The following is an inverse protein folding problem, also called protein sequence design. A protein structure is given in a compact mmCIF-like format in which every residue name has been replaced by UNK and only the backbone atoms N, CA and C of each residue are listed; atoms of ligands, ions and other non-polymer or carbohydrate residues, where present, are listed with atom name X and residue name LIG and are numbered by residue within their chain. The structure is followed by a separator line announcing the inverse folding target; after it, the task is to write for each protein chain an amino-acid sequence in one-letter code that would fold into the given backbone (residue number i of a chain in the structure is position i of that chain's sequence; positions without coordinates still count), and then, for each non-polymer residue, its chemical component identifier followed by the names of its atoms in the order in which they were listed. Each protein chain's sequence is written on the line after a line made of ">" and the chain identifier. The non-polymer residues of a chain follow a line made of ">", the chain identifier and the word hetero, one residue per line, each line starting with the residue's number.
data_IF_329355969192
#
_entry.id   IF_329355969192
#
_cell.length_a   1.000
_cell.length_b   1.000
_cell.length_c   1.000
_cell.angle_alpha   90.00
_cell.angle_beta   90.00
_cell.angle_gamma   90.00
#
_symmetry.space_group_name_H-M   'P 1'
#
loop_
_entity.id
_entity.type
_entity.pdbx_description
1 polymer ?
#
# COMPACT_ATOMS: atom_id res chain seq x y z
N UNK A 1 -27.05 8.31 14.99
CA UNK A 1 -27.54 7.03 15.55
C UNK A 1 -28.28 8.15 16.80
N UNK A 2 -29.32 7.88 16.83
CA UNK A 2 -30.02 8.73 17.86
C UNK A 2 -30.10 8.84 19.69
N UNK A 3 -30.45 9.57 20.05
CA UNK A 3 -30.16 10.04 21.68
C UNK A 3 -31.08 10.03 22.17
N UNK A 4 -31.36 9.35 23.56
CA UNK A 4 -32.43 9.34 24.16
C UNK A 4 -32.03 9.44 25.75
N UNK A 5 -32.56 10.35 26.20
CA UNK A 5 -32.52 10.86 27.65
C UNK A 5 -33.58 10.56 28.35
N UNK A 6 -33.32 9.53 29.83
CA UNK A 6 -34.60 8.61 30.13
C UNK A 6 -34.25 9.85 31.50
N UNK A 7 -34.89 10.73 32.04
CA UNK A 7 -34.58 11.65 33.36
C UNK A 7 -35.59 11.27 34.11
N UNK A 8 -35.49 10.19 35.14
CA UNK A 8 -36.34 9.63 36.26
C UNK A 8 -36.70 10.71 37.31
N UNK A 9 -37.32 11.67 37.47
CA UNK A 9 -37.34 12.19 38.61
C UNK A 9 -38.72 11.47 39.40
N UNK A 10 -38.29 11.62 40.63
CA UNK A 10 -38.85 10.21 41.76
C UNK A 10 -39.05 12.16 42.61
N UNK A 11 -40.99 12.56 42.79
CA UNK A 11 -40.93 12.81 43.95
C UNK A 11 -40.65 12.13 45.30
N UNK A 12 -39.79 12.41 46.35
CA UNK A 12 -40.04 11.62 47.46
C UNK A 12 -40.69 12.62 48.56
N UNK A 13 -42.19 12.94 48.73
CA UNK A 13 -42.30 13.03 49.79
C UNK A 13 -42.03 11.80 50.67
N UNK A 14 -41.22 12.38 51.99
CA UNK A 14 -40.70 11.34 53.04
C UNK A 14 -39.54 10.70 53.10
N UNK A 15 -38.85 11.85 54.06
CA UNK A 15 -37.96 11.02 54.70
C UNK A 15 -36.58 10.63 54.44
N UNK A 16 -35.84 11.93 54.70
CA UNK A 16 -34.25 11.46 55.00
C UNK A 16 -33.16 11.30 53.94
N UNK A 17 -32.30 12.35 53.94
CA UNK A 17 -30.94 12.16 53.17
C UNK A 17 -30.08 11.44 54.04
N UNK A 18 -29.33 10.81 54.10
CA UNK A 18 -28.78 9.37 54.65
C UNK A 18 -26.84 10.46 54.26
N UNK A 19 -26.54 11.24 55.00
CA UNK A 19 -25.50 12.01 55.18
C UNK A 19 -24.06 10.71 54.52
N UNK A 20 -24.00 9.95 54.26
CA UNK A 20 -23.20 9.25 53.54
C UNK A 20 -23.68 8.25 52.05
N UNK A 21 -23.24 9.12 50.84
CA UNK A 21 -23.32 8.39 49.76
C UNK A 21 -22.07 8.46 49.15
N UNK A 22 -21.22 7.34 49.39
CA UNK A 22 -19.74 7.58 48.32
C UNK A 22 -20.39 7.36 47.47
N UNK A 23 -19.08 8.11 45.91
CA UNK A 23 -19.42 8.11 44.71
C UNK A 23 -18.82 6.81 44.21
N UNK A 24 -20.48 6.04 43.98
CA UNK A 24 -20.24 4.47 43.41
C UNK A 24 -19.43 4.82 41.72
N UNK A 25 -18.22 4.44 42.09
CA UNK A 25 -17.57 3.58 40.96
C UNK A 25 -17.86 4.07 39.16
N UNK A 26 -17.34 5.08 38.97
CA UNK A 26 -17.54 5.35 37.28
C UNK A 26 -16.47 4.39 36.65
N UNK A 27 -17.00 3.02 36.51
CA UNK A 27 -16.17 2.45 35.07
C UNK A 27 -16.05 3.30 33.80
N UNK A 28 -15.28 4.22 33.32
CA UNK A 28 -15.42 4.83 32.25
C UNK A 28 -14.41 3.52 31.54
N UNK A 29 -15.16 2.69 30.74
CA UNK A 29 -14.73 1.90 29.39
C UNK A 29 -13.20 2.75 28.64
N UNK A 30 -11.87 2.32 28.75
CA UNK A 30 -11.03 2.73 28.67
C UNK A 30 -11.23 2.63 26.74
N UNK A 31 -11.20 3.61 26.56
CA UNK A 31 -11.48 4.18 24.85
C UNK A 31 -9.96 2.98 24.04
N UNK A 32 -10.86 2.17 23.81
CA UNK A 32 -10.51 0.74 22.87
C UNK A 32 -9.87 1.58 21.87
N UNK A 33 -8.76 2.20 21.61
CA UNK A 33 -8.18 2.94 20.76
C UNK A 33 -8.24 2.22 19.60
N UNK A 34 -9.60 1.83 18.77
CA UNK A 34 -9.40 1.08 17.49
C UNK A 34 -8.99 1.95 16.60
N UNK A 35 -7.82 2.27 16.01
CA UNK A 35 -7.00 2.72 15.11
C UNK A 35 -7.31 1.17 14.01
N UNK A 36 -8.28 1.71 13.36
CA UNK A 36 -8.81 0.47 12.17
C UNK A 36 -8.53 1.64 10.57
N UNK A 37 -7.20 2.07 10.76
CA UNK A 37 -6.92 2.94 9.40
C UNK A 37 -6.99 1.54 8.40
N UNK A 38 -7.79 1.65 7.58
CA UNK A 38 -8.45 0.98 6.68
C UNK A 38 -7.33 1.43 5.49
N UNK A 39 -6.10 1.29 5.39
CA UNK A 39 -5.54 1.40 3.87
C UNK A 39 -6.40 1.50 2.56
N UNK A 40 -6.44 2.37 1.93
CA UNK A 40 -7.27 2.41 0.53
C UNK A 40 -6.79 1.61 0.03
N UNK A 41 -7.27 0.56 -1.19
CA UNK A 41 -6.82 -0.08 -1.57
C UNK A 41 -5.35 1.05 -3.08
N UNK A 42 -4.62 0.08 -2.93
CA UNK A 42 -3.82 0.79 -4.28
C UNK A 42 -2.78 2.28 -3.76
N UNK A 43 -3.17 1.91 -1.81
CA UNK A 43 -2.51 3.00 -1.20
C UNK A 43 -0.57 2.93 -1.77
N UNK A 44 -0.09 3.72 -2.14
CA UNK A 44 1.75 3.88 -2.46
C UNK A 44 1.56 3.11 -3.44
N UNK A 45 0.87 2.94 -4.92
CA UNK A 45 1.25 2.32 -5.78
C UNK A 45 1.50 3.94 -6.65
N UNK A 46 1.40 4.72 -6.44
CA UNK A 46 1.37 6.04 -6.99
C UNK A 46 3.60 5.79 -7.13
N UNK A 47 3.89 5.68 -6.27
CA UNK A 47 5.27 5.52 -6.43
C UNK A 47 6.08 4.69 -7.32
N UNK A 48 5.56 3.57 -7.56
CA UNK A 48 5.71 2.99 -9.13
C UNK A 48 5.03 3.35 -10.46
N UNK A 49 3.85 4.74 -10.52
CA UNK A 49 3.59 4.52 -11.79
C UNK A 49 4.44 5.83 -11.92
N UNK A 50 4.33 5.05 -13.89
CA UNK A 50 5.16 5.95 -14.90
C UNK A 50 6.04 4.77 -15.33
N UNK A 51 7.08 5.48 -16.20
CA UNK A 51 8.15 5.50 -17.07
C UNK A 51 9.22 5.12 -16.65
N UNK A 52 9.96 4.34 -17.47
CA UNK A 52 11.65 3.99 -16.78
C UNK A 52 12.10 3.46 -17.51
N UNK A 53 13.69 3.95 -17.80
CA UNK A 53 14.32 3.39 -18.33
C UNK A 53 15.95 2.94 -17.78
N UNK A 54 16.25 1.81 -18.50
CA UNK A 54 17.35 1.62 -17.89
C UNK A 54 18.42 1.12 -18.99
N UNK A 55 19.63 0.57 -19.28
CA UNK A 55 20.50 0.08 -19.82
C UNK A 55 20.97 -1.64 -19.62
N UNK A 56 20.98 -2.51 -20.33
CA UNK A 56 21.30 -3.95 -19.85
C UNK A 56 22.45 -4.52 -20.80
N UNK A 57 23.34 -5.13 -20.24
CA UNK A 57 24.39 -5.64 -20.75
C UNK A 57 24.58 -6.74 -20.94
N UNK A 58 24.44 -7.91 -22.15
CA UNK A 58 24.75 -8.61 -22.73
C UNK A 58 25.42 -8.71 -23.73
N UNK A 59 26.69 -8.72 -23.73
CA UNK A 59 27.54 -8.75 -24.61
C UNK A 59 27.64 -7.60 -25.44
N UNK A 60 26.38 -7.27 -25.31
CA UNK A 60 25.87 -5.45 -26.40
C UNK A 60 25.45 -4.75 -24.89
N UNK A 61 24.85 -3.24 -25.47
CA UNK A 61 24.46 -2.73 -24.64
C UNK A 61 22.48 -2.57 -25.43
N UNK A 62 21.84 -3.16 -24.55
CA UNK A 62 20.35 -3.19 -24.93
C UNK A 62 19.77 -2.32 -24.00
N UNK A 63 18.66 -1.60 -24.50
CA UNK A 63 17.49 -0.30 -24.06
C UNK A 63 16.27 -1.05 -23.05
N UNK A 64 16.17 -0.55 -21.94
CA UNK A 64 15.40 -1.30 -21.49
C UNK A 64 14.84 -0.56 -20.84
N UNK A 65 13.01 -0.45 -21.27
CA UNK A 65 11.70 0.37 -20.75
C UNK A 65 10.98 -0.22 -19.71
N UNK A 66 10.45 0.03 -18.54
CA UNK A 66 9.40 -0.37 -18.10
C UNK A 66 8.34 0.74 -17.83
N UNK A 67 6.97 0.24 -18.06
CA UNK A 67 6.08 1.37 -17.92
C UNK A 67 5.03 0.34 -17.17
N UNK A 68 4.83 1.21 -15.83
CA UNK A 68 3.65 0.88 -14.41
C UNK A 68 2.81 1.47 -15.00
N UNK A 69 1.28 1.13 -14.94
CA UNK A 69 -0.10 1.72 -14.82
C UNK A 69 -0.72 0.90 -13.57
N UNK A 70 -1.52 1.75 -13.17
CA UNK A 70 -1.98 1.33 -11.69
C UNK A 70 -4.02 1.83 -11.83
N UNK A 71 -4.72 0.48 -11.60
CA UNK A 71 -5.92 1.11 -11.78
C UNK A 71 -6.50 0.36 -10.66
N UNK A 72 -6.70 1.02 -9.49
CA UNK A 72 -6.96 0.77 -8.07
C UNK A 72 -6.13 -0.09 -6.97
N UNK A 73 -6.23 -1.05 -6.80
CA UNK A 73 -5.12 -1.81 -6.37
C UNK A 73 -4.55 -2.96 -7.23
N UNK A 74 -5.11 -3.00 -8.57
CA UNK A 74 -4.53 -3.59 -9.65
C UNK A 74 -3.92 -2.91 -10.44
N UNK A 75 -2.34 -3.47 -10.95
CA UNK A 75 -1.12 -3.00 -11.56
C UNK A 75 -0.88 -3.92 -13.04
N UNK A 76 -0.07 -3.11 -14.06
CA UNK A 76 -0.10 -3.30 -15.27
C UNK A 76 1.28 -3.14 -15.12
N UNK A 77 2.32 -4.07 -16.01
CA UNK A 77 3.98 -4.00 -16.24
C UNK A 77 4.01 -3.67 -17.38
N UNK A 78 4.63 -2.54 -18.36
CA UNK A 78 4.78 -3.48 -19.57
C UNK A 78 6.63 -3.22 -19.61
N UNK A 79 7.20 -4.35 -19.94
CA UNK A 79 8.53 -4.19 -20.10
C UNK A 79 9.03 -4.46 -21.60
N UNK A 80 9.83 -3.78 -21.88
CA UNK A 80 10.49 -3.91 -23.38
C UNK A 80 12.37 -3.45 -23.24
N UNK A 81 12.58 -4.63 -23.78
CA UNK A 81 14.30 -4.50 -24.71
C UNK A 81 14.10 -4.71 -26.13
N UNK A 82 14.84 -3.67 -26.65
CA UNK A 82 15.26 -3.60 -27.56
C UNK A 82 13.79 -3.67 -28.69
N UNK A 83 13.06 -2.81 -28.04
CA UNK A 83 11.67 -2.85 -28.74
C UNK A 83 10.70 -4.46 -29.03
N UNK A 84 11.29 -5.31 -28.48
CA UNK A 84 10.22 -6.28 -27.92
C UNK A 84 9.68 -6.07 -26.80
N UNK A 85 8.13 -6.17 -26.35
CA UNK A 85 7.68 -5.85 -25.43
C UNK A 85 6.54 -7.19 -24.96
N UNK A 86 6.74 -7.28 -22.90
CA UNK A 86 5.94 -8.17 -22.36
C UNK A 86 4.98 -7.80 -21.28
N UNK A 87 3.71 -8.16 -21.11
CA UNK A 87 3.08 -7.65 -20.35
C UNK A 87 2.82 -7.92 -19.22
N UNK A 88 2.92 -7.65 -17.91
CA UNK A 88 2.47 -8.43 -16.43
C UNK A 88 1.40 -8.14 -15.56
N UNK A 89 1.04 -8.36 -15.04
CA UNK A 89 0.09 -7.94 -14.53
C UNK A 89 -0.43 -8.64 -12.89
N UNK A 90 -0.36 -7.75 -12.20
CA UNK A 90 -0.52 -8.28 -10.61
C UNK A 90 -1.80 -7.45 -9.64
N UNK A 91 -1.64 -7.31 -8.49
CA UNK A 91 -2.28 -7.02 -7.48
C UNK A 91 -1.38 -6.92 -6.31
N UNK A 92 -1.63 -4.86 -6.33
CA UNK A 92 -0.40 -4.69 -5.00
C UNK A 92 -1.23 -4.56 -3.90
N UNK A 93 -0.21 -5.30 -2.59
CA UNK A 93 -1.20 -4.97 -1.61
C UNK A 93 -0.78 -3.56 -1.01
N UNK A 94 -1.16 -2.84 -0.03
CA UNK A 94 -1.11 -1.44 0.01
C UNK A 94 0.14 -1.07 0.64
N UNK A 95 0.92 -0.23 0.66
CA UNK A 95 1.68 0.22 1.02
C UNK A 95 3.06 -1.38 0.59
N UNK A 96 3.22 -1.51 0.39
CA UNK A 96 4.46 -2.55 0.10
C UNK A 96 5.32 -1.83 -1.09
N UNK A 97 6.40 -2.34 -0.75
CA UNK A 97 7.63 -1.57 -1.49
C UNK A 97 8.34 -2.72 -2.33
N UNK A 98 6.76 -3.54 -2.63
CA UNK A 98 7.69 -4.86 -3.69
C UNK A 98 6.04 -4.59 -5.16
N UNK A 99 6.09 -4.73 -6.60
CA UNK A 99 5.20 -5.33 -7.11
C UNK A 99 5.41 -6.61 -7.43
N UNK A 100 5.09 -7.63 -7.53
CA UNK A 100 5.16 -8.77 -7.73
C UNK A 100 3.71 -9.32 -8.67
N UNK A 101 4.46 -10.14 -9.44
CA UNK A 101 3.70 -10.76 -10.58
C UNK A 101 3.79 -12.65 -10.39
N UNK A 102 4.72 -12.91 -10.00
CA UNK A 102 5.16 -13.95 -10.15
C UNK A 102 6.11 -14.27 -11.19
N UNK A 103 6.07 -13.59 -12.33
CA UNK A 103 7.02 -13.96 -12.85
C UNK A 103 8.32 -12.82 -13.20
N UNK A 104 7.65 -11.67 -12.59
CA UNK A 104 8.13 -10.32 -12.41
C UNK A 104 8.26 -9.43 -11.09
N UNK A 105 9.26 -9.44 -10.61
CA UNK A 105 9.47 -8.62 -9.12
C UNK A 105 10.03 -7.29 -9.47
N UNK A 106 9.64 -6.18 -9.31
CA UNK A 106 9.69 -4.96 -9.29
C UNK A 106 10.20 -4.55 -7.83
N UNK A 107 11.33 -3.36 -7.55
CA UNK A 107 10.93 -3.08 -6.51
C UNK A 107 11.84 -1.56 -6.40
N UNK A 108 11.37 -0.88 -5.21
CA UNK A 108 11.74 0.73 -5.06
C UNK A 108 13.17 0.56 -4.57
N UNK A 109 14.23 0.97 -4.68
CA UNK A 109 15.46 1.85 -3.29
C UNK A 109 15.20 2.35 -2.62
N UNK A 110 15.34 2.02 -1.79
CA UNK A 110 15.18 2.69 -0.16
C UNK A 110 16.01 4.26 -0.43
N UNK A 111 16.52 4.42 -0.87
CA UNK A 111 18.02 5.46 -0.91
C UNK A 111 17.17 6.41 -2.30
N UNK A 112 17.30 5.97 -3.67
CA UNK A 112 16.26 6.74 -4.26
C UNK A 112 15.21 6.43 -4.89
N UNK A 113 14.24 7.31 -5.01
CA UNK A 113 12.85 6.61 -5.43
C UNK A 113 12.41 6.74 -6.28
N UNK A 114 13.80 7.15 -7.41
CA UNK A 114 13.75 7.03 -8.97
C UNK A 114 14.61 5.90 -9.66
N UNK A 115 14.68 4.83 -8.43
CA UNK A 115 15.14 3.63 -9.18
C UNK A 115 14.57 2.54 -8.57
N UNK A 116 14.44 1.63 -9.72
CA UNK A 116 13.58 0.44 -9.24
C UNK A 116 14.65 -0.87 -9.66
N UNK A 117 14.56 -1.82 -9.16
CA UNK A 117 15.48 -2.68 -9.17
C UNK A 117 14.50 -3.86 -9.75
N UNK A 118 14.84 -4.64 -10.71
CA UNK A 118 14.04 -5.51 -12.06
C UNK A 118 14.84 -7.11 -11.97
N UNK A 119 14.05 -7.91 -11.30
CA UNK A 119 14.37 -9.38 -11.52
C UNK A 119 12.93 -10.34 -12.18
N UNK A 120 13.28 -10.67 -13.08
CA UNK A 120 12.68 -12.23 -13.92
C UNK A 120 12.63 -13.23 -12.99
N UNK A 121 11.48 -13.81 -13.03
CA UNK A 121 11.75 -15.44 -12.90
C UNK A 121 12.43 -16.04 -14.09
N UNK A 122 12.05 -15.86 -15.11
CA UNK A 122 12.78 -16.24 -16.47
C UNK A 122 13.73 -15.29 -17.16
N UNK A 123 14.19 -15.68 -17.98
CA UNK A 123 15.05 -14.92 -18.95
C UNK A 123 14.44 -13.86 -19.26
N UNK A 124 14.55 -12.70 -19.76
CA UNK A 124 13.87 -11.80 -20.16
C UNK A 124 14.14 -11.89 -21.80
N UNK A 125 12.34 -12.21 -22.25
CA UNK A 125 13.12 -11.90 -24.06
C UNK A 125 13.57 -11.22 -25.02
N UNK A 126 14.56 -11.16 -25.26
CA UNK A 126 15.46 -10.44 -25.69
C UNK A 126 16.79 -9.51 -24.77
N UNK A 127 16.42 -9.77 -23.64
CA UNK A 127 18.05 -9.45 -22.56
C UNK A 127 18.23 -10.93 -22.08
N UNK A 128 19.85 -11.32 -21.80
CA UNK A 128 20.17 -12.65 -21.44
C UNK A 128 20.21 -12.65 -20.16
N UNK A 129 19.90 -12.04 -19.24
CA UNK A 129 19.86 -11.84 -18.02
C UNK A 129 18.30 -11.67 -17.25
N UNK A 130 18.15 -11.68 -16.33
CA UNK A 130 17.09 -11.89 -15.20
C UNK A 130 17.05 -10.75 -14.28
N UNK A 131 18.33 -9.57 -14.06
CA UNK A 131 18.26 -9.01 -13.15
C UNK A 131 18.58 -7.72 -13.52
N UNK A 132 18.52 -6.31 -13.81
CA UNK A 132 18.37 -5.30 -14.24
C UNK A 132 17.79 -3.59 -13.25
N UNK A 133 18.17 -2.71 -13.81
CA UNK A 133 17.87 -1.40 -13.05
C UNK A 133 17.39 -0.91 -13.96
N UNK A 134 16.18 0.45 -13.65
CA UNK A 134 15.66 1.17 -14.49
C UNK A 134 15.90 2.71 -13.57
N UNK A 135 15.80 3.77 -14.60
CA UNK A 135 15.49 5.21 -13.49
C UNK A 135 14.37 5.73 -14.01
N UNK A 136 13.72 6.70 -12.93
CA UNK A 136 12.64 7.45 -14.00
C UNK A 136 12.88 7.97 -14.79
N UNK A 137 12.06 7.87 -15.97
CA UNK A 137 11.88 8.77 -17.12
C UNK A 137 11.03 10.02 -16.87
N UNK A 138 11.90 11.19 -17.09
CA UNK A 138 11.41 12.54 -16.43
C UNK A 138 10.25 13.21 -18.02
#
# INVERSE_FOLDING_TARGET
>A
GDLFLYVVRTKSELGGESENSEAASAYKDPEVVAVKHRLLPGAGLDRFQGKWSGQYYDGKVRKVTLSVNASGSNFTLQLSVDGSSKTYQGKYAAMSDVLDTGALVVRLDQQDSDLLYVEAAEEVPGAGGRNFTVVKQN
#
